data_IF_159995200748
#
_entry.id   IF_159995200748
#
_cell.length_a   1.000
_cell.length_b   1.000
_cell.length_c   1.000
_cell.angle_alpha   90.00
_cell.angle_beta   90.00
_cell.angle_gamma   90.00
#
_symmetry.space_group_name_H-M   'P 1'
#
loop_
_entity.id
_entity.type
_entity.pdbx_description
1 polymer ?
#
# COMPACT_ATOMS: atom_id res chain seq x y z
N UNK A 1 30.46 34.62 21.63
CA UNK A 1 30.82 32.98 21.74
C UNK A 1 29.38 32.14 21.92
N UNK A 2 28.98 31.88 20.96
CA UNK A 2 29.23 30.84 20.24
C UNK A 2 29.61 29.62 20.94
N UNK A 3 28.38 28.55 21.31
CA UNK A 3 28.51 26.55 21.12
C UNK A 3 27.36 26.66 20.76
N UNK A 4 26.96 26.07 19.11
CA UNK A 4 26.22 25.29 19.08
C UNK A 4 25.79 24.29 19.26
N UNK A 5 24.82 23.85 19.91
CA UNK A 5 25.02 22.09 19.81
C UNK A 5 23.31 21.83 18.83
N UNK A 6 23.87 21.70 17.26
CA UNK A 6 23.35 21.16 16.71
C UNK A 6 23.43 19.39 17.19
N UNK A 7 22.38 18.22 16.98
CA UNK A 7 21.61 17.15 16.80
C UNK A 7 20.48 17.18 16.09
N UNK A 8 21.15 17.18 15.09
CA UNK A 8 19.93 16.80 13.62
C UNK A 8 20.02 15.00 13.92
N UNK A 9 19.07 14.49 13.88
CA UNK A 9 18.07 13.32 13.93
C UNK A 9 18.22 13.15 12.42
N UNK A 10 19.05 12.75 11.68
CA UNK A 10 19.19 12.42 10.27
C UNK A 10 17.94 11.16 10.21
N UNK A 11 16.79 11.32 10.55
CA UNK A 11 15.93 10.24 9.66
C UNK A 11 15.86 10.38 8.28
N UNK A 12 17.05 9.55 8.01
CA UNK A 12 17.13 9.64 6.49
C UNK A 12 15.89 8.99 5.71
N UNK A 13 14.51 9.72 5.15
CA UNK A 13 14.26 9.12 4.08
C UNK A 13 15.22 8.69 2.87
N UNK A 14 15.90 7.32 2.44
CA UNK A 14 15.90 6.82 1.64
C UNK A 14 14.62 6.77 1.07
N UNK A 15 14.13 7.68 -0.14
CA UNK A 15 12.85 7.41 -1.40
C UNK A 15 12.98 6.41 -2.05
N UNK A 16 12.52 5.78 -2.36
CA UNK A 16 11.64 4.46 -3.16
C UNK A 16 13.19 3.98 -4.46
N UNK A 17 13.55 5.34 -4.83
CA UNK A 17 15.10 5.34 -5.76
C UNK A 17 16.04 4.85 -5.04
N UNK A 18 16.23 3.63 -4.70
CA UNK A 18 17.60 2.97 -4.13
C UNK A 18 17.31 1.47 -3.08
N UNK A 19 16.01 1.27 -3.22
CA UNK A 19 15.85 -0.42 -2.40
C UNK A 19 16.25 -1.51 -3.23
N UNK A 20 17.51 -2.31 -2.86
CA UNK A 20 17.31 -2.99 -3.38
C UNK A 20 17.17 -4.43 -2.45
N UNK A 21 16.72 -5.32 -3.41
CA UNK A 21 16.17 -6.94 -2.98
C UNK A 21 14.51 -7.18 -3.71
N UNK A 22 13.66 -7.95 -2.94
CA UNK A 22 12.65 -8.17 -3.36
C UNK A 22 11.96 -7.09 -3.05
N UNK A 23 10.31 -6.60 -3.75
CA UNK A 23 9.68 -5.47 -3.39
C UNK A 23 8.86 -6.04 -2.15
N UNK A 24 8.66 -5.69 -1.36
CA UNK A 24 8.06 -5.54 -0.23
C UNK A 24 6.13 -5.34 0.27
N UNK A 25 5.47 -5.60 0.16
CA UNK A 25 4.03 -5.55 0.19
C UNK A 25 3.05 -5.47 1.04
N UNK A 26 2.88 -5.10 1.99
CA UNK A 26 1.43 -5.35 2.99
C UNK A 26 0.48 -5.36 2.48
N UNK A 27 -0.38 -7.00 2.40
CA UNK A 27 -1.56 -7.29 1.82
C UNK A 27 -2.71 -6.62 3.23
N UNK A 28 -3.40 -6.03 2.97
CA UNK A 28 -4.88 -5.41 4.23
C UNK A 28 -6.08 -5.60 3.83
N UNK A 29 -6.75 -5.52 5.35
CA UNK A 29 -8.08 -5.62 4.58
C UNK A 29 -9.20 -4.91 6.21
N UNK A 30 -8.90 -3.34 5.54
CA UNK A 30 -9.45 -2.57 6.33
C UNK A 30 -10.85 -2.41 6.75
N UNK A 31 -11.22 -2.37 8.11
CA UNK A 31 -12.55 -2.28 9.14
C UNK A 31 -12.90 -3.50 8.92
N UNK A 32 -14.27 -3.98 9.08
CA UNK A 32 -15.00 -4.86 9.37
C UNK A 32 -15.73 -5.54 7.70
N UNK A 33 -14.69 -5.63 6.88
CA UNK A 33 -14.70 -6.35 5.95
C UNK A 33 -14.03 -7.72 5.97
N UNK A 34 -15.06 -8.96 5.97
CA UNK A 34 -14.67 -10.19 6.47
C UNK A 34 -14.10 -11.15 5.21
N UNK A 35 -14.62 -10.12 3.88
CA UNK A 35 -14.18 -11.08 2.55
C UNK A 35 -12.97 -11.07 2.34
N UNK A 36 -12.55 -12.18 3.10
CA UNK A 36 -10.72 -12.71 3.00
C UNK A 36 -10.32 -13.20 1.91
N UNK A 37 -11.29 -13.84 0.78
CA UNK A 37 -10.53 -15.24 -0.40
C UNK A 37 -9.51 -14.45 -0.74
N UNK A 38 -10.40 -13.11 -1.46
CA UNK A 38 -9.53 -12.16 -2.44
C UNK A 38 -8.28 -11.65 -2.36
N UNK A 39 -7.46 -11.25 -0.96
CA UNK A 39 -6.42 -10.78 -0.43
C UNK A 39 -5.68 -11.83 0.06
N UNK A 40 -6.08 -13.25 0.80
CA UNK A 40 -5.18 -14.52 0.58
C UNK A 40 -4.91 -14.66 -0.57
N UNK A 41 -5.70 -15.09 -1.89
CA UNK A 41 -5.03 -15.02 -3.39
C UNK A 41 -4.32 -14.01 -3.72
N UNK A 42 -4.13 -12.84 -3.69
CA UNK A 42 -3.26 -11.93 -4.22
C UNK A 42 -2.51 -12.18 -3.15
N UNK A 43 -2.25 -12.25 -2.23
CA UNK A 43 -1.04 -12.04 -1.09
C UNK A 43 -0.19 -13.29 -1.72
N UNK A 44 -1.09 -14.44 -1.84
CA UNK A 44 -0.40 -15.81 -2.24
C UNK A 44 0.38 -15.51 -3.59
N UNK A 45 -0.27 -15.12 -4.29
CA UNK A 45 0.19 -14.80 -5.92
C UNK A 45 1.46 -14.08 -6.02
N UNK A 46 1.21 -12.49 -5.40
CA UNK A 46 2.32 -11.93 -5.60
C UNK A 46 3.93 -12.56 -4.63
N UNK A 47 3.81 -13.68 -3.62
CA UNK A 47 4.24 -14.27 -3.00
C UNK A 47 5.19 -15.45 -3.22
N UNK A 48 4.52 -15.77 -4.67
CA UNK A 48 4.78 -17.47 -5.55
C UNK A 48 5.56 -16.14 -7.30
N UNK A 49 5.61 -15.13 -7.01
CA UNK A 49 5.94 -13.79 -8.19
C UNK A 49 7.33 -13.68 -7.17
N UNK A 50 8.20 -13.98 -5.73
CA UNK A 50 8.84 -13.31 -5.75
C UNK A 50 9.31 -12.21 -4.94
N UNK A 51 7.46 -11.53 -3.95
CA UNK A 51 7.86 -10.69 -3.15
C UNK A 51 7.63 -11.17 -1.98
N UNK A 52 8.26 -10.35 -1.26
CA UNK A 52 8.09 -10.22 0.58
C UNK A 52 6.75 -9.82 0.19
N UNK A 53 5.56 -10.37 1.33
CA UNK A 53 4.46 -10.12 1.65
C UNK A 53 4.28 -10.36 3.03
N UNK A 54 3.45 -9.17 3.50
CA UNK A 54 2.87 -9.42 4.92
C UNK A 54 1.19 -9.30 4.67
N UNK A 55 0.64 -10.03 5.19
CA UNK A 55 -0.67 -10.05 5.29
C UNK A 55 -0.96 -10.42 6.98
N UNK A 56 -1.79 -8.55 6.82
CA UNK A 56 -2.27 -8.15 7.92
C UNK A 56 -3.72 -8.81 8.99
N UNK A 57 -4.02 -9.89 8.22
CA UNK A 57 -5.45 -10.49 8.54
C UNK A 57 -6.84 -9.32 8.33
N UNK A 58 -7.49 -10.00 9.06
CA UNK A 58 -9.13 -9.28 8.89
C UNK A 58 -9.16 -7.97 9.90
N UNK A 59 -10.10 -6.81 10.03
CA UNK A 59 -10.35 -6.33 11.19
C UNK A 59 -9.24 -5.16 11.61
N UNK A 60 -8.19 -4.83 10.24
CA UNK A 60 -7.09 -3.90 10.75
C UNK A 60 -7.99 -2.44 10.55
N UNK A 61 -7.56 -1.50 11.70
CA UNK A 61 -7.88 -0.04 11.50
C UNK A 61 -6.65 0.39 10.25
N UNK A 62 -6.83 1.47 9.55
CA UNK A 62 -6.38 2.60 8.45
C UNK A 62 -4.95 2.62 9.47
N UNK A 63 -4.69 3.17 10.83
CA UNK A 63 -4.00 3.19 11.62
C UNK A 63 -2.29 2.18 11.82
N UNK A 64 -3.11 0.69 12.56
CA UNK A 64 -2.05 -0.39 12.06
C UNK A 64 -2.01 -0.65 10.74
N UNK A 65 -2.34 -0.71 9.52
CA UNK A 65 -2.43 -0.90 8.15
C UNK A 65 -0.61 -0.20 8.20
N UNK A 66 -0.74 1.12 8.25
CA UNK A 66 -0.04 2.44 8.08
C UNK A 66 1.35 2.21 8.96
N UNK A 67 1.21 1.88 10.18
CA UNK A 67 2.15 1.20 11.11
C UNK A 67 2.92 0.67 10.74
N UNK A 68 2.09 -0.66 10.00
CA UNK A 68 2.59 -1.92 9.96
C UNK A 68 3.51 -1.77 8.29
N UNK A 69 3.15 -1.32 7.73
CA UNK A 69 3.88 -0.83 6.70
C UNK A 69 4.93 0.65 6.60
N UNK A 70 5.47 1.06 7.91
CA UNK A 70 6.22 1.87 8.13
C UNK A 70 7.28 0.20 8.78
N UNK A 71 6.72 -0.02 9.76
CA UNK A 71 7.50 -1.01 10.57
C UNK A 71 8.29 -1.62 9.61
N UNK A 72 7.76 -2.42 8.40
CA UNK A 72 7.91 -3.66 7.62
C UNK A 72 9.14 -2.90 6.27
N UNK A 73 9.17 -1.92 6.21
CA UNK A 73 9.76 -0.88 5.81
C UNK A 73 9.26 -0.99 4.01
N UNK A 74 7.76 -1.09 4.25
CA UNK A 74 6.79 -2.01 2.66
C UNK A 74 6.94 -1.04 1.39
N UNK A 75 7.44 -1.42 0.31
CA UNK A 75 7.44 -0.47 -0.63
C UNK A 75 6.04 0.03 -1.47
N UNK A 76 4.74 -0.99 -1.23
CA UNK A 76 3.28 -0.54 -0.97
C UNK A 76 2.28 -1.39 -0.15
N UNK A 77 1.00 -0.66 -0.16
CA UNK A 77 0.13 -1.21 0.21
C UNK A 77 -0.89 -1.73 -0.26
N UNK A 78 -1.24 -2.89 -0.20
CA UNK A 78 -2.59 -3.52 -1.61
C UNK A 78 -3.82 -3.85 -0.46
N UNK A 79 -4.80 -3.11 -0.51
CA UNK A 79 -6.53 -3.05 0.35
C UNK A 79 -6.84 -3.99 -0.73
N UNK A 80 -7.54 -4.40 -0.02
CA UNK A 80 -8.51 -5.38 -0.52
C UNK A 80 -10.16 -4.80 0.31
N UNK A 81 -11.14 -4.45 -0.40
CA UNK A 81 -12.56 -3.37 0.24
C UNK A 81 -13.62 -4.49 -0.31
N UNK A 82 -14.65 -4.84 0.21
CA UNK A 82 -15.96 -5.55 -0.35
C UNK A 82 -16.82 -5.21 0.41
N UNK A 83 -16.95 -4.21 1.51
CA UNK A 83 -17.83 -3.02 2.30
C UNK A 83 -18.48 -2.28 1.97
N UNK A 84 -18.21 -1.68 0.84
CA UNK A 84 -18.55 -0.53 0.10
C UNK A 84 -17.62 0.70 0.86
N UNK A 85 -17.04 0.83 1.66
CA UNK A 85 -16.33 1.72 2.40
C UNK A 85 -14.73 2.28 1.68
N UNK A 86 -14.57 1.64 0.26
CA UNK A 86 -13.50 2.09 -0.27
C UNK A 86 -12.91 2.85 -0.31
N UNK A 87 -14.11 4.23 -0.62
CA UNK A 87 -13.78 6.02 -0.62
C UNK A 87 -13.20 6.59 0.45
N UNK A 88 -13.67 5.51 1.77
CA UNK A 88 -13.33 6.37 3.10
C UNK A 88 -11.84 5.49 3.51
N UNK A 89 -11.58 4.69 3.46
CA UNK A 89 -10.60 4.23 3.93
C UNK A 89 -9.57 4.29 2.77
N UNK A 90 -9.68 4.27 1.95
CA UNK A 90 -8.44 4.55 0.79
C UNK A 90 -7.67 6.02 1.06
N UNK A 91 -8.51 7.11 1.01
CA UNK A 91 -8.13 8.28 1.63
C UNK A 91 -8.10 8.12 2.72
N UNK A 92 -7.82 7.55 4.05
CA UNK A 92 -7.71 7.50 5.33
C UNK A 92 -6.49 6.95 5.05
N UNK A 93 -6.06 5.91 4.71
CA UNK A 93 -4.84 5.25 4.84
C UNK A 93 -3.62 5.99 3.98
N UNK A 94 -3.90 6.61 3.02
CA UNK A 94 -3.54 7.64 1.79
C UNK A 94 -2.83 8.72 3.09
N UNK A 95 -4.33 9.46 3.48
CA UNK A 95 -3.90 11.06 4.45
C UNK A 95 -2.69 10.82 5.61
N UNK A 96 -3.10 9.61 6.43
CA UNK A 96 -2.10 8.56 7.62
C UNK A 96 -1.11 8.24 6.97
N UNK A 97 -0.16 8.18 5.87
CA UNK A 97 0.63 7.76 5.20
C UNK A 97 2.00 9.52 5.05
N UNK A 98 1.02 10.47 4.44
CA UNK A 98 1.34 12.06 4.03
C UNK A 98 1.57 12.30 5.76
N UNK A 99 0.56 12.56 7.03
CA UNK A 99 0.59 12.24 8.08
C UNK A 99 2.24 11.92 8.44
N UNK A 100 2.72 10.98 8.22
CA UNK A 100 3.98 10.15 8.64
C UNK A 100 5.10 9.92 7.99
N UNK A 101 5.49 11.27 7.04
CA UNK A 101 6.23 11.37 5.92
C UNK A 101 6.60 10.34 5.57
N UNK A 102 5.94 9.02 5.25
CA UNK A 102 5.59 7.73 4.36
C UNK A 102 4.68 7.64 2.77
N UNK A 103 4.57 9.15 2.53
CA UNK A 103 3.55 8.94 1.23
C UNK A 103 4.65 8.70 0.03
N UNK A 104 5.97 7.93 0.01
CA UNK A 104 6.42 7.00 -1.30
C UNK A 104 6.23 5.21 -1.13
N UNK A 105 5.28 4.95 0.22
CA UNK A 105 4.69 3.72 -0.12
C UNK A 105 3.47 3.86 -0.59
N UNK A 106 3.32 2.89 -1.83
CA UNK A 106 2.76 3.10 -3.14
C UNK A 106 1.39 2.35 -2.34
N UNK A 107 0.05 2.91 -2.39
CA UNK A 107 -1.44 2.30 -2.30
C UNK A 107 -1.51 2.13 -3.55
N UNK A 108 -2.03 0.46 -3.95
CA UNK A 108 -3.26 0.23 -4.74
C UNK A 108 -4.41 -0.95 -4.15
N UNK A 109 -5.02 -1.36 -4.85
CA UNK A 109 -6.02 -2.16 -4.07
C UNK A 109 -7.07 -2.84 -5.26
N UNK A 110 -8.04 -3.02 -3.97
CA UNK A 110 -9.37 -3.84 -4.87
C UNK A 110 -10.22 -4.26 -4.28
N UNK A 111 -11.68 -4.84 -4.94
CA UNK A 111 -12.60 -5.56 -4.14
C UNK A 111 -13.87 -4.87 -5.26
N UNK A 112 -14.95 -4.91 -4.52
CA UNK A 112 -15.98 -4.52 -5.54
C UNK A 112 -16.04 -2.74 -5.26
N UNK A 113 -15.57 -2.32 -5.93
CA UNK A 113 -15.63 -0.77 -6.38
C UNK A 113 -16.46 -0.20 -7.24
N UNK A 114 -17.46 0.31 -7.65
CA UNK A 114 -18.43 0.79 -8.44
C UNK A 114 -17.09 1.82 -9.65
N UNK A 115 -17.65 1.87 -10.98
CA UNK A 115 -16.53 2.50 -12.03
C UNK A 115 -16.57 4.16 -11.94
N UNK A 116 -18.05 4.76 -11.12
CA UNK A 116 -17.93 6.02 -10.80
C UNK A 116 -16.55 6.64 -10.08
N UNK A 117 -16.29 5.62 -8.74
CA UNK A 117 -15.87 5.84 -7.94
C UNK A 117 -13.93 5.90 -7.95
N UNK A 118 -13.73 4.75 -8.69
CA UNK A 118 -12.29 4.79 -9.53
C UNK A 118 -11.61 6.10 -9.96
N UNK A 119 -12.18 7.12 -10.59
CA UNK A 119 -11.20 8.49 -10.66
C UNK A 119 -10.92 9.15 -10.07
N UNK A 120 -11.97 9.47 -9.34
CA UNK A 120 -12.02 9.93 -7.73
C UNK A 120 -10.39 9.59 -6.34
N UNK A 121 -10.67 8.31 -6.71
CA UNK A 121 -9.95 7.73 -5.92
C UNK A 121 -8.50 8.02 -6.14
N UNK A 122 -8.24 7.44 -7.91
CA UNK A 122 -6.95 7.66 -8.65
C UNK A 122 -6.57 9.14 -8.29
N UNK A 123 -7.44 10.14 -8.10
CA UNK A 123 -6.94 11.88 -8.01
C UNK A 123 -6.37 11.71 -6.44
N UNK A 124 -7.20 11.05 -5.89
CA UNK A 124 -6.69 10.94 -4.26
C UNK A 124 -5.51 10.33 -3.78
N UNK A 125 -4.89 9.74 -4.99
CA UNK A 125 -3.20 9.05 -4.67
C UNK A 125 -3.42 7.36 -4.79
N UNK A 126 -4.41 6.90 -5.11
CA UNK A 126 -4.37 5.41 -5.19
C UNK A 126 -4.08 4.88 -6.57
N UNK A 127 -2.89 4.50 -6.84
CA UNK A 127 -1.88 3.92 -7.96
C UNK A 127 -2.67 3.16 -8.75
N UNK A 128 -3.53 2.23 -8.15
CA UNK A 128 -4.13 1.60 -9.13
C UNK A 128 -5.36 0.88 -8.42
N UNK A 129 -7.04 0.45 -9.14
CA UNK A 129 -7.57 -0.51 -8.66
C UNK A 129 -7.92 -1.43 -9.77
N UNK A 130 -8.27 -2.55 -8.98
CA UNK A 130 -8.29 -3.95 -9.44
C UNK A 130 -9.93 -4.44 -9.12
N UNK A 131 -10.76 -4.01 -10.02
CA UNK A 131 -12.00 -4.50 -9.99
C UNK A 131 -12.59 -6.71 -10.66
N UNK A 132 -13.25 -7.00 -9.72
CA UNK A 132 -13.80 -8.30 -10.36
C UNK A 132 -13.73 -8.67 -12.14
N UNK A 133 -12.98 -9.70 -11.93
CA UNK A 133 -12.14 -10.03 -13.27
C UNK A 133 -10.73 -9.68 -13.78
N UNK A 134 -9.75 -9.07 -12.94
CA UNK A 134 -8.32 -8.68 -12.76
C UNK A 134 -7.69 -10.03 -12.21
N UNK A 135 -6.84 -10.41 -13.08
CA UNK A 135 -6.22 -11.41 -12.88
C UNK A 135 -5.01 -11.65 -11.95
N UNK A 136 -4.35 -12.78 -11.17
CA UNK A 136 -3.39 -12.90 -10.69
C UNK A 136 -2.15 -11.95 -10.93
N UNK A 137 -1.85 -12.93 -12.20
CA UNK A 137 -1.12 -12.18 -13.26
C UNK A 137 -0.90 -10.94 -13.30
N UNK A 138 -1.84 -10.14 -13.81
CA UNK A 138 -2.08 -9.07 -14.55
C UNK A 138 -1.70 -7.97 -12.87
N UNK A 139 -1.91 -8.49 -11.75
CA UNK A 139 -1.82 -7.53 -10.87
C UNK A 139 -0.14 -7.67 -10.02
N UNK A 140 0.62 -8.78 -10.29
CA UNK A 140 2.09 -9.40 -10.28
C UNK A 140 2.58 -8.74 -11.17
N UNK A 141 2.35 -8.15 -12.42
CA UNK A 141 2.79 -7.48 -13.25
C UNK A 141 2.84 -5.83 -13.60
N UNK A 142 1.81 -5.83 -12.79
CA UNK A 142 1.61 -4.15 -12.66
C UNK A 142 2.38 -4.08 -11.46
N UNK A 143 2.49 -4.70 -10.15
CA UNK A 143 3.27 -4.30 -9.12
C UNK A 143 5.02 -4.24 -9.00
N UNK A 144 5.22 -5.18 -10.17
CA UNK A 144 6.42 -5.27 -10.67
C UNK A 144 7.44 -3.82 -11.22
N UNK A 145 6.01 -3.39 -12.17
CA UNK A 145 6.19 -2.51 -13.32
C UNK A 145 5.97 -1.49 -12.96
N UNK A 146 5.63 -0.79 -11.51
CA UNK A 146 4.85 0.27 -10.84
C UNK A 146 5.65 0.85 -9.66
N UNK A 147 5.71 -0.26 -8.52
CA UNK A 147 5.84 -0.24 -7.19
C UNK A 147 7.40 0.59 -6.74
N UNK A 148 8.38 0.02 -8.02
CA UNK A 148 9.66 0.32 -7.59
C UNK A 148 10.52 1.00 -8.76
N UNK A 149 9.51 1.32 -10.06
CA UNK A 149 9.84 1.86 -10.89
C UNK A 149 10.85 3.78 -10.45
N UNK A 150 12.09 3.73 -11.31
CA UNK A 150 12.31 4.54 -11.32
C UNK A 150 11.42 5.80 -11.88
N UNK A 151 11.09 6.67 -11.52
CA UNK A 151 10.89 7.71 -12.29
C UNK A 151 12.07 8.08 -13.30
N UNK A 152 11.67 7.95 -14.17
CA UNK A 152 12.61 8.85 -15.95
C UNK A 152 12.32 9.70 -16.27
#
# INVERSE_FOLDING_TARGET
MSVARQDGAQAGSQGAAGRSGPIRVVVAKPGLDGHDRGAKVIARALRDAGMEVIYTGLHQTPEQIVDTAIQEDADAIGLSILSGAHNTLFAKVIALLEERDAADIKVFGGGIIPEADIPPLKAQGVAEIFTPGATTASIVEWVRANVRSLAV
#
